data_IF_870994886663
#
_entry.id   IF_870994886663
#
_cell.length_a   1.000
_cell.length_b   1.000
_cell.length_c   1.000
_cell.angle_alpha   90.00
_cell.angle_beta   90.00
_cell.angle_gamma   90.00
#
_symmetry.space_group_name_H-M   'P 1'
#
loop_
_entity.id
_entity.type
_entity.pdbx_description
1 polymer ?
#
# COMPACT_ATOMS: atom_id res chain seq x y z
N UNK A 1 0.54 7.79 -0.98
CA UNK A 1 0.50 6.02 -1.30
C UNK A 1 0.01 6.56 -2.16
N UNK A 2 0.80 6.37 -4.33
CA UNK A 2 -0.40 5.37 -4.91
C UNK A 2 0.31 4.31 -4.88
N UNK A 3 -0.59 3.39 -6.04
CA UNK A 3 -0.27 1.98 -6.18
C UNK A 3 -0.79 1.32 -7.53
N UNK A 4 -0.28 1.11 -8.34
CA UNK A 4 -0.70 0.43 -9.54
C UNK A 4 -1.60 -0.22 -9.51
N UNK A 5 -3.25 -0.62 -9.72
CA UNK A 5 -3.90 -1.33 -9.23
C UNK A 5 -3.75 -2.52 -9.87
N UNK A 6 -3.09 -3.28 -10.68
CA UNK A 6 -2.46 -4.26 -10.99
C UNK A 6 -1.60 -5.28 -10.15
N UNK A 7 -0.65 -4.26 -9.08
CA UNK A 7 0.58 -4.53 -8.44
C UNK A 7 -0.51 -5.19 -7.04
N UNK A 8 -1.45 -4.53 -6.95
CA UNK A 8 -2.33 -5.20 -5.79
C UNK A 8 -1.69 -4.55 -4.32
N UNK A 9 -2.39 -3.88 -3.68
CA UNK A 9 -1.87 -3.24 -2.06
C UNK A 9 -1.60 -4.06 -0.79
N UNK A 10 -2.57 -5.52 -1.06
CA UNK A 10 -1.39 -6.37 -0.28
C UNK A 10 0.04 -6.59 -0.11
N UNK A 11 0.94 -6.47 -1.58
CA UNK A 11 2.02 -6.89 -1.95
C UNK A 11 2.69 -5.78 -1.14
N UNK A 12 2.26 -4.26 -1.22
CA UNK A 12 2.82 -3.18 -1.06
C UNK A 12 3.02 -3.41 0.91
N UNK A 13 2.03 -3.64 1.03
CA UNK A 13 2.13 -3.80 2.45
C UNK A 13 2.92 -4.70 2.94
N UNK A 14 2.87 -5.92 2.44
CA UNK A 14 4.21 -6.92 2.92
C UNK A 14 5.43 -6.34 2.64
N UNK A 15 5.43 -5.99 1.59
CA UNK A 15 7.39 -5.35 1.15
C UNK A 15 7.29 -4.29 2.25
N UNK A 16 6.77 -3.28 2.67
CA UNK A 16 6.85 -2.43 3.66
C UNK A 16 7.29 -3.04 4.93
N UNK A 17 6.12 -3.63 5.84
CA UNK A 17 6.46 -3.92 6.79
C UNK A 17 7.42 -5.45 6.80
N UNK A 18 7.21 -6.11 5.34
CA UNK A 18 9.12 -7.27 5.98
C UNK A 18 10.04 -6.40 5.91
N UNK A 19 10.63 -5.25 5.28
CA UNK A 19 11.35 -5.16 4.68
C UNK A 19 11.98 -3.77 6.69
N UNK A 20 10.39 -3.21 6.78
CA UNK A 20 11.13 -1.97 7.91
C UNK A 20 11.30 -3.66 9.27
N UNK A 21 10.35 -4.43 9.36
CA UNK A 21 10.87 -5.61 10.16
C UNK A 21 12.30 -5.68 10.21
N UNK A 22 12.79 -6.28 9.35
CA UNK A 22 14.28 -6.14 9.27
C UNK A 22 14.96 -5.77 9.27
N UNK A 23 15.15 -4.12 8.90
CA UNK A 23 16.21 -3.04 8.82
C UNK A 23 16.06 -2.85 10.91
N UNK A 24 14.80 -2.70 11.22
CA UNK A 24 14.76 -2.52 12.55
C UNK A 24 15.21 -3.42 13.65
N UNK A 25 15.30 -4.65 13.20
CA UNK A 25 15.52 -5.39 13.96
C UNK A 25 17.11 -5.93 13.97
N UNK A 26 17.20 -5.14 12.76
CA UNK A 26 19.09 -5.16 12.53
C UNK A 26 19.75 -4.08 13.50
N UNK A 27 19.22 -3.01 13.55
CA UNK A 27 19.24 -1.65 13.65
C UNK A 27 19.54 -1.41 15.63
N UNK A 28 18.27 -2.08 15.82
CA UNK A 28 17.60 -2.01 17.11
C UNK A 28 17.85 -3.53 17.67
N UNK A 29 18.92 -4.28 18.38
CA UNK A 29 18.71 -5.70 18.72
C UNK A 29 17.65 -5.76 19.35
N UNK A 30 17.53 -4.73 20.70
CA UNK A 30 16.50 -5.18 21.62
C UNK A 30 15.34 -5.57 21.12
N UNK A 31 14.95 -5.27 20.28
CA UNK A 31 13.61 -5.10 19.39
C UNK A 31 13.10 -6.89 19.18
N UNK A 32 14.65 -7.43 18.71
CA UNK A 32 14.69 -8.87 18.74
C UNK A 32 14.42 -9.84 20.64
N UNK A 33 15.03 -8.98 21.34
CA UNK A 33 14.62 -9.92 22.12
C UNK A 33 13.24 -9.81 23.08
N UNK A 34 12.75 -8.38 22.57
CA UNK A 34 11.36 -8.62 23.18
C UNK A 34 10.24 -8.81 22.66
N UNK A 35 10.06 -8.46 21.03
CA UNK A 35 9.04 -8.98 20.43
C UNK A 35 9.42 -9.95 19.20
N UNK A 36 8.62 -11.31 19.41
CA UNK A 36 8.28 -12.49 18.51
C UNK A 36 8.63 -11.79 17.08
N UNK A 37 7.37 -10.94 16.65
CA UNK A 37 7.43 -9.58 14.98
C UNK A 37 7.23 -8.57 15.50
N UNK A 38 7.97 -7.72 14.78
CA UNK A 38 7.82 -6.28 14.67
C UNK A 38 6.14 -5.58 14.42
N UNK A 39 5.60 -6.22 13.55
CA UNK A 39 3.83 -6.19 13.08
C UNK A 39 3.58 -7.34 13.20
N UNK A 40 2.56 -6.82 13.28
CA UNK A 40 1.18 -7.76 13.43
C UNK A 40 0.40 -8.43 11.87
N UNK A 41 0.03 -9.21 11.94
CA UNK A 41 -0.19 -9.49 10.42
C UNK A 41 -1.29 -8.23 9.41
N UNK A 42 -2.06 -8.43 10.82
CA UNK A 42 -3.34 -7.37 10.08
C UNK A 42 -2.51 -5.95 9.47
N UNK A 43 -3.74 -5.38 8.80
CA UNK A 43 -3.40 -3.66 8.43
C UNK A 43 -4.57 -2.84 8.15
N UNK A 44 -4.69 -1.68 8.28
CA UNK A 44 -5.79 -1.12 7.52
C UNK A 44 -5.68 -0.31 6.18
N UNK A 45 -6.38 -0.48 5.55
CA UNK A 45 -6.77 0.31 3.89
C UNK A 45 -7.77 0.86 3.95
N UNK A 46 -7.91 2.11 3.50
CA UNK A 46 -9.02 2.65 3.07
C UNK A 46 -8.36 3.68 1.96
N UNK A 47 -9.34 4.04 0.53
CA UNK A 47 -9.01 4.86 -0.34
C UNK A 47 -9.29 6.10 -0.16
N UNK A 48 -8.41 7.20 -0.79
CA UNK A 48 -8.59 8.51 -0.63
C UNK A 48 -8.34 9.09 -2.47
N UNK A 49 -8.97 9.95 -1.98
CA UNK A 49 -9.45 10.79 -3.64
C UNK A 49 -10.37 9.78 -4.74
N UNK A 50 -11.42 10.37 -4.80
CA UNK A 50 -12.48 9.77 -6.07
C UNK A 50 -11.88 10.74 -7.41
N UNK A 51 -12.09 9.97 -8.58
CA UNK A 51 -12.06 10.09 -9.88
C UNK A 51 -13.20 11.27 -9.93
N UNK A 52 -12.68 12.48 -10.27
CA UNK A 52 -13.52 14.18 -10.52
C UNK A 52 -14.65 13.77 -11.56
N UNK A 53 -15.96 14.09 -11.58
CA UNK A 53 -17.04 13.77 -12.06
C UNK A 53 -16.56 14.34 -13.86
N UNK A 54 -15.63 15.00 -13.89
CA UNK A 54 -15.11 15.31 -15.36
C UNK A 54 -14.04 14.86 -15.76
N UNK A 55 -13.18 13.78 -15.06
CA UNK A 55 -12.53 12.86 -15.69
C UNK A 55 -13.49 11.74 -16.19
N UNK A 56 -14.05 11.60 -15.19
CA UNK A 56 -15.09 10.14 -15.41
C UNK A 56 -16.25 10.78 -17.15
N UNK A 57 -16.40 11.68 -16.98
CA UNK A 57 -17.29 12.18 -18.46
C UNK A 57 -15.70 12.59 -20.01
N UNK A 58 -14.80 13.16 -19.41
CA UNK A 58 -14.21 12.75 -20.31
C UNK A 58 -13.74 11.53 -21.00
N UNK A 59 -13.37 10.87 -19.57
CA UNK A 59 -13.53 9.03 -20.22
C UNK A 59 -14.29 8.57 -20.96
N UNK A 60 -15.69 8.82 -20.46
CA UNK A 60 -17.09 8.35 -21.05
C UNK A 60 -17.04 8.43 -22.59
N UNK A 61 -16.97 10.46 -23.15
CA UNK A 61 -16.93 10.96 -24.05
C UNK A 61 -16.02 10.37 -25.12
N UNK A 62 -14.28 9.94 -24.93
CA UNK A 62 -13.59 9.43 -25.28
C UNK A 62 -13.28 8.31 -26.32
N UNK A 63 -14.36 6.92 -25.54
CA UNK A 63 -14.87 5.99 -26.00
C UNK A 63 -15.56 6.21 -26.98
N UNK A 64 -16.69 6.83 -27.43
CA UNK A 64 -17.26 7.44 -28.34
C UNK A 64 -16.70 7.80 -29.68
N UNK A 65 -15.54 8.08 -30.28
CA UNK A 65 -14.66 8.78 -31.49
C UNK A 65 -13.65 7.04 -31.36
N UNK A 66 -13.76 6.52 -30.79
CA UNK A 66 -13.22 4.96 -31.30
C UNK A 66 -14.02 4.16 -31.77
#
# INVERSE_FOLDING_TARGET
>A
MEVDPQYGVHKLVKAIKGRSSRVLREEFPWLKSRLPSLWTNSYFVATVGGAPLSVIKRYVESQKDR
#
